data_IF_435941429271
#
_entry.id   IF_435941429271
#
_cell.length_a   1.000
_cell.length_b   1.000
_cell.length_c   1.000
_cell.angle_alpha   90.00
_cell.angle_beta   90.00
_cell.angle_gamma   90.00
#
_symmetry.space_group_name_H-M   'P 1'
#
loop_
_entity.id
_entity.type
_entity.pdbx_description
1 polymer ?
#
# COMPACT_ATOMS: atom_id res chain seq x y z
N UNK A 1 30.56 -12.33 -4.58
CA UNK A 1 29.33 -12.00 -4.44
C UNK A 1 28.45 -11.38 -5.99
N UNK A 2 27.50 -11.84 -6.66
CA UNK A 2 27.06 -11.96 -7.53
C UNK A 2 26.45 -10.91 -7.85
N UNK A 3 25.92 -9.85 -6.53
CA UNK A 3 25.16 -8.87 -6.57
C UNK A 3 25.62 -7.49 -6.99
N UNK A 4 27.15 -7.79 -6.95
CA UNK A 4 28.00 -6.39 -7.22
C UNK A 4 27.59 -6.09 -8.97
N UNK A 5 27.45 -7.15 -9.49
CA UNK A 5 27.51 -6.61 -11.08
C UNK A 5 26.17 -5.81 -11.44
N UNK A 6 25.36 -6.71 -10.88
CA UNK A 6 23.25 -5.84 -11.04
C UNK A 6 24.04 -4.85 -10.40
N UNK A 7 24.10 -4.41 -9.44
CA UNK A 7 24.27 -3.06 -8.85
C UNK A 7 24.70 -1.84 -9.50
N UNK A 8 26.04 -2.35 -10.45
CA UNK A 8 26.87 -1.33 -11.57
C UNK A 8 25.83 -1.21 -12.77
N UNK A 9 24.82 -2.30 -13.44
CA UNK A 9 24.26 -2.16 -14.58
C UNK A 9 22.90 -1.34 -14.18
N UNK A 10 22.63 -1.09 -12.91
CA UNK A 10 21.53 0.55 -12.53
C UNK A 10 22.33 1.58 -12.43
N UNK A 11 23.61 1.75 -12.87
CA UNK A 11 24.54 3.18 -13.09
C UNK A 11 24.85 3.70 -14.51
N UNK A 12 24.10 3.26 -15.39
CA UNK A 12 24.25 3.37 -16.96
C UNK A 12 22.95 3.42 -17.62
N UNK A 13 21.75 4.72 -17.75
CA UNK A 13 21.59 4.80 -19.09
C UNK A 13 20.50 5.69 -18.92
N UNK A 14 20.81 6.89 -19.26
CA UNK A 14 19.50 8.26 -19.18
C UNK A 14 19.01 8.19 -18.13
N UNK A 15 19.35 9.63 -17.30
CA UNK A 15 19.20 10.10 -16.08
C UNK A 15 17.47 10.69 -16.13
N UNK A 16 16.88 10.32 -15.17
CA UNK A 16 15.10 10.41 -15.07
C UNK A 16 14.16 10.30 -16.14
N UNK A 17 14.37 8.82 -16.40
CA UNK A 17 13.34 8.43 -17.21
C UNK A 17 12.32 7.36 -16.42
N UNK A 18 10.93 7.95 -16.77
CA UNK A 18 9.93 5.97 -16.81
C UNK A 18 10.29 4.75 -16.40
N UNK A 19 9.94 4.03 -15.63
CA UNK A 19 10.83 2.73 -15.84
C UNK A 19 9.65 1.89 -15.68
N UNK A 20 9.52 0.52 -16.08
CA UNK A 20 8.96 -0.25 -16.03
C UNK A 20 9.25 -1.75 -16.00
N UNK A 21 8.40 -2.93 -15.50
CA UNK A 21 8.52 -4.27 -15.76
C UNK A 21 8.57 -4.52 -16.50
N UNK A 22 9.34 -5.79 -17.34
CA UNK A 22 9.29 -6.31 -18.56
C UNK A 22 9.64 -7.64 -18.51
N UNK A 23 8.59 -9.06 -18.75
CA UNK A 23 8.99 -9.93 -18.94
C UNK A 23 9.68 -10.48 -20.54
N UNK A 24 10.89 -11.33 -20.17
CA UNK A 24 11.63 -12.04 -21.06
C UNK A 24 10.70 -13.53 -21.58
N UNK A 25 11.19 -13.63 -22.95
CA UNK A 25 10.32 -14.93 -23.44
C UNK A 25 10.70 -15.91 -22.72
N UNK A 26 11.40 -16.08 -21.44
CA UNK A 26 11.96 -16.86 -20.56
C UNK A 26 11.50 -16.98 -19.41
N UNK A 27 10.80 -15.97 -18.67
CA UNK A 27 10.12 -15.48 -17.88
C UNK A 27 10.79 -15.03 -16.93
N UNK A 28 11.74 -14.16 -17.19
CA UNK A 28 12.78 -13.26 -16.38
C UNK A 28 12.40 -11.85 -16.31
N UNK A 29 11.85 -11.36 -15.33
CA UNK A 29 11.43 -10.08 -14.91
C UNK A 29 12.86 -8.89 -15.11
N UNK A 30 12.64 -7.91 -16.09
CA UNK A 30 13.91 -6.80 -16.52
C UNK A 30 13.47 -5.42 -16.01
N UNK A 31 13.72 -4.87 -15.52
CA UNK A 31 13.91 -3.34 -15.74
C UNK A 31 13.92 -2.39 -17.08
N UNK A 32 12.67 -2.14 -17.30
CA UNK A 32 13.44 -1.13 -18.64
C UNK A 32 12.94 0.14 -18.69
N UNK A 33 13.03 0.94 -19.50
CA UNK A 33 12.91 2.59 -19.15
C UNK A 33 11.25 2.16 -20.51
N UNK A 34 10.26 3.11 -20.31
CA UNK A 34 8.74 2.85 -20.74
C UNK A 34 8.47 4.67 -20.81
N UNK A 35 7.86 4.64 -21.56
CA UNK A 35 7.48 6.45 -22.27
C UNK A 35 5.98 6.11 -21.72
N UNK A 36 5.09 5.48 -21.19
CA UNK A 36 3.81 4.93 -20.52
C UNK A 36 3.56 5.10 -19.13
N UNK A 37 3.42 6.04 -18.78
CA UNK A 37 3.05 6.58 -17.36
C UNK A 37 2.04 5.82 -16.32
N UNK A 38 1.11 4.95 -17.01
CA UNK A 38 0.34 4.28 -16.66
C UNK A 38 1.34 2.57 -16.63
N UNK A 39 2.37 2.01 -16.93
CA UNK A 39 3.21 1.19 -16.66
C UNK A 39 4.01 1.26 -16.12
N UNK A 40 4.30 2.78 -15.37
CA UNK A 40 5.61 3.25 -14.78
C UNK A 40 5.39 2.24 -13.64
N UNK A 41 6.47 2.12 -12.84
CA UNK A 41 6.50 2.17 -11.78
C UNK A 41 7.54 2.72 -10.49
N UNK A 42 7.39 2.98 -9.62
CA UNK A 42 8.47 3.41 -8.64
C UNK A 42 9.66 2.36 -8.01
N UNK A 43 11.02 2.84 -8.45
CA UNK A 43 12.07 1.90 -8.48
C UNK A 43 12.43 1.42 -7.06
N UNK A 44 12.38 3.01 -6.70
CA UNK A 44 12.48 2.53 -4.75
C UNK A 44 11.28 1.44 -4.14
N UNK A 45 10.05 1.61 -4.50
CA UNK A 45 9.22 1.02 -3.60
C UNK A 45 8.80 -0.67 -4.22
N UNK A 46 9.43 -1.06 -5.62
CA UNK A 46 10.02 -2.00 -6.18
C UNK A 46 11.21 -2.60 -5.69
N UNK A 47 12.26 -1.78 -5.10
CA UNK A 47 13.24 -2.34 -4.63
C UNK A 47 12.98 -2.93 -2.94
N UNK A 48 12.30 -1.97 -2.19
CA UNK A 48 12.21 -1.67 -0.86
C UNK A 48 11.24 -3.48 -0.49
N UNK A 49 10.18 -3.17 -1.61
CA UNK A 49 9.53 -4.59 -1.44
C UNK A 49 10.33 -5.76 -1.94
N UNK A 50 10.63 -6.27 -2.83
CA UNK A 50 12.07 -6.58 -3.08
C UNK A 50 12.80 -7.24 -2.23
N UNK A 51 12.95 -6.15 -1.02
CA UNK A 51 14.17 -6.13 -0.01
C UNK A 51 13.08 -6.92 0.99
N UNK A 52 12.11 -6.90 1.12
CA UNK A 52 11.60 -7.30 2.01
C UNK A 52 11.17 -8.21 1.88
N UNK A 53 10.56 -9.13 0.47
CA UNK A 53 10.50 -10.25 0.22
C UNK A 53 11.86 -11.79 0.48
N UNK A 54 13.20 -10.45 0.19
CA UNK A 54 14.42 -11.52 0.19
C UNK A 54 14.86 -11.95 1.46
N UNK A 55 14.39 -10.88 2.61
CA UNK A 55 15.18 -10.67 3.87
C UNK A 55 13.50 -11.92 4.72
N UNK A 56 12.35 -11.24 4.27
CA UNK A 56 11.37 -11.91 5.42
C UNK A 56 10.76 -13.08 4.93
N UNK A 57 10.93 -13.08 3.70
CA UNK A 57 10.04 -14.27 2.41
C UNK A 57 8.25 -13.92 2.60
N UNK A 58 7.92 -12.45 2.66
CA UNK A 58 6.58 -12.24 2.80
C UNK A 58 7.00 -10.84 2.04
N UNK A 59 5.96 -10.25 1.46
CA UNK A 59 5.67 -9.11 1.11
C UNK A 59 5.38 -7.88 2.02
N UNK A 60 5.90 -6.60 1.78
CA UNK A 60 5.74 -5.63 2.83
C UNK A 60 3.83 -4.87 3.71
N UNK A 61 3.85 -5.12 4.55
CA UNK A 61 2.55 -5.19 4.91
C UNK A 61 2.43 -4.16 6.13
N UNK A 62 1.21 -3.64 6.21
CA UNK A 62 1.08 -2.18 6.96
C UNK A 62 -0.31 -2.79 7.79
N UNK A 63 -0.51 -2.06 8.66
CA UNK A 63 -2.39 -2.14 9.71
C UNK A 63 -1.81 -0.60 10.70
N UNK A 64 -3.24 -0.75 10.91
CA UNK A 64 -3.68 0.20 12.62
C UNK A 64 -3.94 -0.50 13.38
N UNK A 65 -3.54 -1.19 14.42
CA UNK A 65 -4.18 -2.25 15.09
C UNK A 65 -4.29 -1.38 16.00
N UNK A 66 -5.36 -1.81 17.09
CA UNK A 66 -5.99 -1.39 18.67
C UNK A 66 -4.70 -1.48 19.50
N UNK A 67 -4.00 -0.36 20.14
CA UNK A 67 -3.17 -0.52 20.92
C UNK A 67 -3.52 -1.64 22.51
N UNK A 68 -4.84 -1.79 22.49
CA UNK A 68 -5.29 -2.26 23.42
C UNK A 68 -6.85 -2.65 22.36
N UNK A 69 -6.78 -4.43 22.25
CA UNK A 69 -7.72 -5.52 21.55
C UNK A 69 -9.33 -5.55 22.33
N UNK A 70 -9.19 -4.93 24.00
CA UNK A 70 -10.20 -5.30 24.63
C UNK A 70 -10.91 -4.36 24.72
N UNK A 71 -10.21 -3.05 24.60
CA UNK A 71 -10.70 -1.59 24.66
C UNK A 71 -11.04 -0.89 23.55
N UNK A 72 -12.54 -1.03 23.23
CA UNK A 72 -13.13 -0.13 22.09
C UNK A 72 -12.57 0.98 21.76
N UNK A 73 -12.04 1.75 22.65
CA UNK A 73 -11.86 3.32 22.66
C UNK A 73 -10.31 3.53 22.30
N UNK A 74 -9.48 1.83 22.69
CA UNK A 74 -8.19 2.13 22.37
C UNK A 74 -7.84 2.93 21.50
N UNK A 75 -6.72 3.58 21.21
CA UNK A 75 -5.46 4.36 20.16
C UNK A 75 -5.13 3.71 19.53
N UNK A 76 -5.35 3.55 18.19
CA UNK A 76 -4.39 2.79 16.99
C UNK A 76 -2.86 3.29 16.74
N UNK A 77 -2.42 2.03 17.05
CA UNK A 77 -0.96 2.38 16.41
C UNK A 77 -0.66 1.74 14.79
N UNK A 78 0.28 2.94 14.44
CA UNK A 78 0.86 2.02 13.03
C UNK A 78 1.68 1.15 13.15
N UNK A 79 1.33 -0.28 12.53
CA UNK A 79 1.97 -1.68 12.68
C UNK A 79 2.86 -1.81 10.75
N UNK A 80 3.80 -2.07 11.13
CA UNK A 80 4.64 -2.17 9.77
C UNK A 80 5.14 -3.81 10.15
N UNK A 81 5.13 -4.16 8.80
CA UNK A 81 6.10 -5.52 8.81
C UNK A 81 6.52 -5.88 7.40
N UNK A 82 7.74 -5.89 7.66
CA UNK A 82 8.84 -5.73 8.76
C UNK A 82 8.98 -4.35 9.40
N UNK A 83 8.99 -3.94 11.21
CA UNK A 83 9.24 -2.84 11.97
C UNK A 83 10.17 -1.77 10.97
N UNK A 84 11.34 -2.39 10.21
CA UNK A 84 12.27 -1.40 10.08
C UNK A 84 11.32 -0.41 8.32
N UNK A 85 9.99 -0.79 7.85
CA UNK A 85 9.50 0.18 6.99
C UNK A 85 9.20 1.18 7.50
N UNK A 86 8.80 1.02 8.85
CA UNK A 86 8.55 2.34 9.57
C UNK A 86 9.56 3.61 9.06
N UNK A 87 9.14 5.21 8.65
CA UNK A 87 10.06 5.70 8.27
C UNK A 87 10.36 5.50 6.44
N UNK A 88 10.15 4.42 5.61
CA UNK A 88 10.40 4.45 4.52
C UNK A 88 9.44 5.13 3.45
N UNK A 89 9.68 5.56 2.86
CA UNK A 89 8.93 5.91 1.38
C UNK A 89 8.03 4.91 0.93
N UNK A 90 7.79 3.71 1.30
CA UNK A 90 7.05 2.28 1.11
C UNK A 90 5.93 2.63 2.37
N UNK A 91 6.91 2.48 3.07
CA UNK A 91 6.09 2.82 4.65
C UNK A 91 5.09 3.96 5.01
N UNK A 92 5.55 4.75 4.25
CA UNK A 92 4.15 5.84 4.48
C UNK A 92 3.18 5.81 3.37
N UNK A 93 3.83 4.98 2.07
CA UNK A 93 2.88 5.17 1.04
C UNK A 93 1.75 3.79 1.69
N UNK A 94 2.05 3.06 2.03
CA UNK A 94 1.24 1.72 2.55
C UNK A 94 0.52 2.69 3.61
N UNK A 95 0.40 3.41 4.34
CA UNK A 95 -0.22 4.09 5.29
C UNK A 95 -1.14 4.67 4.78
N UNK A 96 -0.60 5.67 4.28
CA UNK A 96 -1.63 6.24 3.38
C UNK A 96 -2.64 5.96 2.65
N UNK A 97 -2.19 5.01 1.75
CA UNK A 97 -3.04 3.71 1.02
C UNK A 97 -4.11 3.09 1.66
N UNK A 98 -3.90 3.19 3.01
CA UNK A 98 -4.78 1.93 3.87
C UNK A 98 -5.92 2.99 4.80
N UNK A 99 -5.27 4.35 4.82
CA UNK A 99 -6.02 5.47 5.64
C UNK A 99 -6.76 6.14 4.28
N UNK A 100 -6.33 6.10 2.81
CA UNK A 100 -7.30 6.78 1.82
C UNK A 100 -8.20 5.45 1.64
N UNK A 101 -7.66 4.33 1.33
CA UNK A 101 -9.41 3.31 1.17
C UNK A 101 -10.06 3.75 2.41
N UNK A 102 -9.82 3.92 3.78
CA UNK A 102 -10.53 3.77 4.87
C UNK A 102 -11.55 4.78 4.74
N UNK A 103 -11.55 6.23 4.20
CA UNK A 103 -12.21 7.58 4.11
C UNK A 103 -12.84 7.11 2.78
N UNK A 104 -12.35 6.72 1.65
CA UNK A 104 -13.52 6.13 0.59
C UNK A 104 -14.45 4.91 1.14
N UNK A 105 -14.16 3.90 1.87
CA UNK A 105 -15.37 3.31 2.13
C UNK A 105 -16.14 3.86 3.45
N UNK A 106 -15.98 4.88 4.03
CA UNK A 106 -16.39 5.95 4.75
C UNK A 106 -17.37 6.88 3.90
N UNK A 107 -17.18 6.98 2.72
CA UNK A 107 -18.00 8.08 1.63
C UNK A 107 -17.47 9.17 1.61
N UNK A 108 -16.14 9.61 2.36
CA UNK A 108 -16.21 10.85 2.36
C UNK A 108 -14.87 11.41 1.35
N UNK A 109 -14.72 11.06 0.14
CA UNK A 109 -14.50 10.76 -1.18
C UNK A 109 -15.50 10.45 -2.43
N UNK A 110 -15.39 10.87 -3.26
CA UNK A 110 -16.28 10.28 -4.49
C UNK A 110 -15.55 9.08 -5.00
N UNK A 111 -16.41 7.68 -4.94
CA UNK A 111 -16.16 6.78 -5.31
C UNK A 111 -15.54 6.53 -6.49
N UNK A 112 -14.22 6.14 -6.59
CA UNK A 112 -13.44 6.42 -8.65
C UNK A 112 -13.64 5.59 -9.16
N UNK A 113 -14.50 4.02 -9.14
CA UNK A 113 -15.37 3.33 -9.66
C UNK A 113 -16.56 3.24 -9.82
N UNK A 114 -17.15 3.68 -10.75
CA UNK A 114 -18.69 3.68 -11.67
C UNK A 114 -19.50 2.17 -10.50
N UNK A 115 -20.52 2.81 -9.72
CA UNK A 115 -21.26 1.79 -9.16
C UNK A 115 -20.12 0.90 -8.02
N UNK A 116 -19.17 1.80 -7.43
CA UNK A 116 -18.78 1.33 -6.13
C UNK A 116 -19.34 2.42 -4.92
N UNK A 117 -19.91 1.68 -4.00
CA UNK A 117 -20.66 2.03 -2.93
C UNK A 117 -19.91 2.33 -1.93
N UNK A 118 -20.27 3.54 -0.86
CA UNK A 118 -19.41 3.41 0.54
C UNK A 118 -20.36 2.40 2.02
N UNK A 119 -19.76 2.13 2.64
CA UNK A 119 -20.51 1.35 4.30
C UNK A 119 -21.78 2.13 4.26
N UNK A 120 -21.91 3.77 4.37
CA UNK A 120 -22.96 4.40 4.42
C UNK A 120 -24.22 3.97 3.09
N UNK A 121 -23.80 4.22 1.72
CA UNK A 121 -24.70 3.54 0.70
C UNK A 121 -25.51 2.19 1.09
N UNK A 122 -24.52 1.16 1.51
CA UNK A 122 -24.71 -0.13 1.45
C UNK A 122 -25.92 -0.03 2.99
N UNK A 123 -25.78 0.32 3.99
CA UNK A 123 -26.61 0.71 5.15
C UNK A 123 -28.27 1.23 5.06
N UNK A 124 -28.27 2.21 3.79
CA UNK A 124 -29.15 2.47 3.41
C UNK A 124 -30.28 2.06 2.77
N UNK A 125 -29.33 0.91 2.10
CA UNK A 125 -30.28 -0.27 1.04
C UNK A 125 -30.27 -1.39 1.98
N UNK A 126 -29.70 -1.42 3.01
CA UNK A 126 -30.11 -2.88 3.47
C UNK A 126 -31.09 -2.29 4.82
N UNK A 127 -31.62 -1.34 5.06
CA UNK A 127 -32.11 -1.08 6.11
C UNK A 127 -31.57 -0.88 7.23
N UNK A 128 -30.08 -1.45 7.76
CA UNK A 128 -29.69 -1.56 8.41
C UNK A 128 -29.72 -0.65 9.71
N UNK A 129 -30.06 0.61 9.48
CA UNK A 129 -29.77 1.74 10.51
C UNK A 129 -29.98 1.71 12.16
N UNK A 130 -30.51 0.90 12.17
CA UNK A 130 -31.29 0.36 13.82
C UNK A 130 -30.21 -0.86 14.30
N UNK A 131 -29.12 -1.17 14.33
CA UNK A 131 -28.43 -1.86 14.74
C UNK A 131 -27.07 -2.71 13.97
N UNK A 132 -26.16 -1.11 13.37
CA UNK A 132 -25.25 -1.84 12.32
C UNK A 132 -24.14 -1.99 13.72
N UNK A 133 -23.77 -3.40 13.24
CA UNK A 133 -22.23 -4.30 13.52
C UNK A 133 -21.63 -4.27 12.69
N UNK A 134 -21.37 -3.35 11.55
CA UNK A 134 -19.97 -3.66 10.81
C UNK A 134 -18.42 -2.93 11.85
N UNK A 135 -17.47 -4.20 11.19
CA UNK A 135 -16.58 -3.73 11.60
C UNK A 135 -16.07 -2.30 10.93
N UNK A 136 -16.33 -1.02 11.97
CA UNK A 136 -15.99 -0.13 11.58
C UNK A 136 -14.56 0.21 11.46
N UNK A 137 -13.64 0.33 10.32
CA UNK A 137 -12.65 0.82 10.02
C UNK A 137 -12.27 2.23 10.21
N UNK A 138 -13.28 2.50 11.29
CA UNK A 138 -12.68 3.79 11.99
C UNK A 138 -13.00 5.19 11.33
N UNK A 139 -13.39 6.12 11.88
CA UNK A 139 -12.98 7.75 12.01
C UNK A 139 -11.77 7.28 12.77
N UNK A 140 -10.58 8.57 12.16
CA UNK A 140 -9.81 8.64 13.32
C UNK A 140 -9.73 9.41 14.20
N UNK A 141 -10.35 9.86 15.29
CA UNK A 141 -9.86 10.28 16.54
C UNK A 141 -8.88 10.33 17.27
N UNK A 142 -7.85 11.30 16.78
CA UNK A 142 -6.66 11.52 17.52
C UNK A 142 -5.47 10.51 17.20
N UNK A 143 -5.03 10.46 15.94
CA UNK A 143 -3.93 9.69 15.95
C UNK A 143 -2.15 10.43 16.73
N UNK A 144 -1.98 9.49 17.08
CA UNK A 144 -0.34 10.33 17.55
C UNK A 144 1.09 9.93 17.03
#
# INVERSE_FOLDING_TARGET
>A
PRSLALAKELTGSSELGLRCLALDGEGVARVVPTVEPAAAVNLEYLALAMQVRLLEGREPFFSLDPVDPADRNSMQEKRFEPAWLAGTSVGEVLFQADYHLKELSMGEHMQPVIGMQSCFDISEEEGQFKAWNAREWFVVNKAA
#
